data_IF_236852966202
#
_entry.id   IF_236852966202
#
_cell.length_a   1.000
_cell.length_b   1.000
_cell.length_c   1.000
_cell.angle_alpha   90.00
_cell.angle_beta   90.00
_cell.angle_gamma   90.00
#
_symmetry.space_group_name_H-M   'P 1'
#
loop_
_entity.id
_entity.type
_entity.pdbx_description
1 polymer ?
#
# COMPACT_ATOMS: atom_id res chain seq x y z
N UNK A 1 -36.51 -6.08 13.01
CA UNK A 1 -36.67 -5.77 12.05
C UNK A 1 -35.69 -4.81 11.92
N UNK A 2 -35.90 -3.49 12.07
CA UNK A 2 -35.38 -1.86 11.57
C UNK A 2 -33.30 -2.41 11.78
N UNK A 3 -33.23 -2.58 12.89
CA UNK A 3 -31.79 -3.31 13.06
C UNK A 3 -31.38 -3.90 11.94
N UNK A 4 -31.97 -5.01 11.35
CA UNK A 4 -31.30 -6.17 10.45
C UNK A 4 -31.67 -5.31 9.63
N UNK A 5 -32.80 -4.24 9.01
CA UNK A 5 -33.01 -3.84 7.87
C UNK A 5 -31.30 -2.70 7.68
N UNK A 6 -31.10 -2.27 8.36
CA UNK A 6 -29.50 -1.56 8.57
C UNK A 6 -28.47 -2.67 8.22
N UNK A 7 -28.41 -3.47 8.89
CA UNK A 7 -27.30 -4.21 8.65
C UNK A 7 -27.22 -4.96 7.00
N UNK A 8 -28.23 -5.31 6.39
CA UNK A 8 -28.03 -5.96 5.19
C UNK A 8 -28.14 -4.13 4.10
N UNK A 9 -28.31 -3.12 4.23
CA UNK A 9 -28.37 -1.88 3.81
C UNK A 9 -26.49 -2.00 3.82
N UNK A 10 -25.92 -1.72 4.64
CA UNK A 10 -24.12 -1.83 4.31
C UNK A 10 -23.41 -2.88 3.52
N UNK A 11 -23.98 -3.59 3.12
CA UNK A 11 -23.30 -4.48 2.19
C UNK A 11 -24.07 -4.32 0.89
N UNK A 12 -24.59 -3.66 0.31
CA UNK A 12 -24.81 -3.35 -0.95
C UNK A 12 -25.74 -3.96 -1.57
N UNK A 13 -27.32 -4.35 -0.75
CA UNK A 13 -28.37 -4.58 -1.46
C UNK A 13 -29.10 -3.14 -1.24
N UNK A 14 -29.05 -2.21 -2.17
CA UNK A 14 -30.05 -0.92 -2.03
C UNK A 14 -31.12 -1.37 -2.53
N UNK A 15 -32.55 -1.05 -1.62
CA UNK A 15 -33.79 -0.79 -1.58
C UNK A 15 -34.68 -2.23 -2.81
N UNK A 16 -35.80 -2.78 -2.26
CA UNK A 16 -36.65 -3.36 -2.63
C UNK A 16 -37.54 -2.31 -4.26
N UNK A 17 -37.26 -1.66 -4.94
CA UNK A 17 -37.85 -1.21 -5.75
C UNK A 17 -37.19 -0.50 -7.11
N UNK A 18 -37.27 -1.78 -7.97
CA UNK A 18 -37.00 -1.16 -9.43
C UNK A 18 -36.70 -2.65 -9.99
N UNK A 19 -37.35 -3.48 -10.08
CA UNK A 19 -37.31 -4.77 -11.04
C UNK A 19 -38.60 -4.62 -11.96
N UNK A 20 -38.76 -4.03 -13.05
CA UNK A 20 -39.30 -4.24 -13.86
C UNK A 20 -38.18 -4.74 -15.24
N UNK A 21 -38.00 -5.80 -16.00
CA UNK A 21 -36.97 -6.11 -16.83
C UNK A 21 -35.58 -5.27 -16.81
N UNK A 22 -35.29 -6.73 -17.12
CA UNK A 22 -33.53 -6.74 -17.02
C UNK A 22 -32.70 -8.19 -16.73
N UNK A 23 -33.29 -9.20 -17.70
CA UNK A 23 -32.35 -10.90 -18.15
C UNK A 23 -32.62 -12.22 -16.70
N UNK A 24 -33.29 -12.86 -17.58
CA UNK A 24 -34.06 -14.27 -16.29
C UNK A 24 -33.36 -14.94 -15.83
N UNK A 25 -31.78 -15.03 -16.30
CA UNK A 25 -30.92 -16.24 -16.14
C UNK A 25 -30.15 -16.61 -14.38
N UNK A 26 -30.12 -15.20 -13.73
CA UNK A 26 -29.20 -15.29 -12.40
C UNK A 26 -29.90 -15.21 -11.16
N UNK A 27 -31.23 -15.12 -11.56
CA UNK A 27 -32.00 -15.10 -9.87
C UNK A 27 -32.25 -16.18 -9.17
N UNK A 28 -32.27 -17.44 -9.87
CA UNK A 28 -33.12 -18.99 -9.42
C UNK A 28 -32.12 -19.57 -8.62
N UNK A 29 -30.69 -19.34 -8.62
CA UNK A 29 -29.97 -19.72 -7.79
C UNK A 29 -29.84 -19.30 -6.15
N UNK A 30 -30.15 -17.82 -5.96
CA UNK A 30 -29.75 -16.80 -5.45
C UNK A 30 -31.06 -17.33 -4.15
N UNK A 31 -32.37 -17.28 -5.07
CA UNK A 31 -33.41 -17.38 -3.60
C UNK A 31 -33.61 -18.94 -3.04
N UNK A 32 -33.10 -19.66 -3.80
CA UNK A 32 -33.00 -21.24 -3.30
C UNK A 32 -32.10 -21.23 -1.85
N UNK A 33 -31.02 -20.79 -1.77
CA UNK A 33 -30.02 -20.77 -0.72
C UNK A 33 -30.18 -20.16 0.23
N UNK A 34 -31.02 -18.79 0.41
CA UNK A 34 -31.44 -18.51 1.88
C UNK A 34 -32.49 -19.52 2.29
N UNK A 35 -33.51 -19.53 1.87
CA UNK A 35 -34.54 -21.09 2.52
C UNK A 35 -33.88 -22.11 2.65
N UNK A 36 -32.88 -22.44 2.37
CA UNK A 36 -32.00 -23.48 2.98
C UNK A 36 -31.02 -23.04 3.99
N UNK A 37 -30.33 -21.91 3.92
CA UNK A 37 -29.19 -21.63 4.91
C UNK A 37 -30.92 -21.66 5.95
N UNK A 38 -31.91 -21.04 6.17
CA UNK A 38 -32.54 -20.47 6.68
C UNK A 38 -32.70 -22.08 7.98
N UNK A 39 -33.32 -22.46 6.91
CA UNK A 39 -33.95 -24.41 7.79
C UNK A 39 -32.41 -24.74 8.21
N UNK A 40 -31.31 -25.33 7.25
CA UNK A 40 -30.46 -25.10 7.97
C UNK A 40 -29.99 -24.67 9.50
N UNK A 41 -29.69 -23.06 9.80
CA UNK A 41 -29.54 -22.87 11.14
C UNK A 41 -30.70 -23.45 11.69
N UNK A 42 -31.91 -23.11 11.82
CA UNK A 42 -32.79 -23.48 12.94
C UNK A 42 -32.57 -25.01 13.30
N UNK A 43 -32.59 -26.23 12.13
CA UNK A 43 -32.73 -27.29 12.32
C UNK A 43 -31.44 -27.88 13.16
N UNK A 44 -30.21 -27.26 13.10
CA UNK A 44 -28.71 -27.24 13.92
C UNK A 44 -28.66 -26.64 15.21
N UNK A 45 -30.42 -25.87 15.35
CA UNK A 45 -30.61 -25.04 16.55
C UNK A 45 -29.73 -23.17 16.91
N UNK A 46 -29.13 -23.04 15.51
CA UNK A 46 -28.50 -21.76 15.46
C UNK A 46 -29.94 -20.69 15.66
N UNK A 47 -30.68 -21.17 15.04
CA UNK A 47 -32.13 -20.20 14.91
C UNK A 47 -33.19 -21.40 15.76
N UNK A 48 -33.86 -20.46 16.39
CA UNK A 48 -35.26 -20.56 17.55
C UNK A 48 -36.22 -19.98 16.88
N UNK A 49 -36.88 -20.85 16.78
CA UNK A 49 -38.54 -20.36 16.33
C UNK A 49 -39.81 -20.24 17.09
N UNK A 50 -39.95 -19.26 17.49
CA UNK A 50 -40.91 -19.16 18.35
C UNK A 50 -42.73 -18.48 17.90
N UNK A 51 -43.39 -19.87 17.87
CA UNK A 51 -44.79 -19.24 17.26
C UNK A 51 -45.33 -18.96 18.24
N UNK A 52 -45.99 -17.40 18.06
CA UNK A 52 -46.94 -16.97 18.69
C UNK A 52 -48.07 -16.72 18.17
N UNK A 53 -49.23 -17.31 18.32
CA UNK A 53 -50.93 -17.30 17.48
C UNK A 53 -50.83 -17.16 16.48
N UNK A 54 -49.82 -16.10 15.33
CA UNK A 54 -50.10 -16.00 14.55
C UNK A 54 -49.00 -15.11 13.46
N UNK A 55 -47.74 -15.23 14.34
CA UNK A 55 -46.27 -15.01 14.26
C UNK A 55 -45.65 -15.66 14.53
N UNK A 56 -44.81 -15.93 13.87
CA UNK A 56 -43.23 -16.47 14.01
C UNK A 56 -42.46 -15.47 14.34
N UNK A 57 -41.69 -15.63 15.51
CA UNK A 57 -40.65 -14.92 16.03
C UNK A 57 -39.26 -15.97 15.92
N UNK A 58 -38.16 -15.66 15.43
CA UNK A 58 -37.11 -16.20 15.01
C UNK A 58 -36.02 -15.58 15.51
N UNK A 59 -35.27 -15.97 16.90
CA UNK A 59 -34.26 -15.53 17.77
C UNK A 59 -33.32 -16.67 17.35
N UNK A 60 -31.72 -15.90 17.32
CA UNK A 60 -30.38 -16.48 17.44
C UNK A 60 -30.15 -17.02 18.52
N UNK A 61 -29.93 -17.93 18.87
CA UNK A 61 -29.07 -18.86 20.18
C UNK A 61 -27.91 -17.47 20.49
N UNK A 62 -27.77 -17.38 21.57
CA UNK A 62 -26.71 -16.78 22.19
C UNK A 62 -25.32 -17.11 21.53
N UNK A 63 -24.87 -18.51 21.91
CA UNK A 63 -23.73 -19.24 21.63
C UNK A 63 -23.63 -18.86 20.23
N UNK A 64 -24.63 -19.56 19.26
CA UNK A 64 -24.31 -19.00 18.10
C UNK A 64 -24.16 -17.30 17.69
N UNK A 65 -24.89 -16.60 18.24
CA UNK A 65 -24.21 -15.47 18.11
C UNK A 65 -23.34 -14.56 17.98
N UNK A 66 -22.53 -15.74 19.25
CA UNK A 66 -20.81 -15.53 19.37
C UNK A 66 -20.13 -15.78 18.51
N UNK A 67 -20.58 -16.92 17.98
CA UNK A 67 -19.53 -17.78 16.75
C UNK A 67 -19.67 -17.00 15.76
N UNK A 68 -20.65 -16.62 15.32
CA UNK A 68 -21.03 -15.32 14.30
C UNK A 68 -20.55 -14.56 14.35
N UNK A 69 -20.58 -13.51 15.74
CA UNK A 69 -19.68 -11.93 15.62
C UNK A 69 -18.02 -12.69 15.75
N UNK A 70 -17.28 -13.42 16.16
CA UNK A 70 -16.43 -14.12 16.03
C UNK A 70 -16.11 -14.53 14.61
N UNK A 71 -16.88 -15.13 13.92
CA UNK A 71 -16.38 -15.24 12.37
C UNK A 71 -16.49 -13.69 11.77
N UNK A 72 -17.58 -12.88 11.90
CA UNK A 72 -17.56 -12.01 11.41
C UNK A 72 -16.47 -10.90 11.90
N UNK A 73 -15.84 -10.47 13.03
CA UNK A 73 -14.97 -10.38 13.22
C UNK A 73 -13.75 -11.02 12.68
N UNK A 74 -13.36 -12.21 12.52
CA UNK A 74 -12.08 -12.73 11.55
C UNK A 74 -12.42 -12.01 10.09
N UNK A 75 -13.77 -11.83 9.38
CA UNK A 75 -13.67 -11.47 7.90
C UNK A 75 -13.86 -9.71 8.31
N UNK A 76 -14.04 -8.82 8.84
CA UNK A 76 -14.17 -7.54 8.88
C UNK A 76 -12.83 -6.38 10.08
N UNK A 77 -12.17 -7.36 10.19
CA UNK A 77 -10.97 -7.01 11.16
C UNK A 77 -10.04 -5.92 10.55
N UNK A 78 -10.66 -5.36 9.95
CA UNK A 78 -9.07 -3.70 9.50
C UNK A 78 -9.42 -2.96 10.92
N UNK A 79 -8.65 -3.78 11.56
CA UNK A 79 -8.03 -2.66 12.91
C UNK A 79 -7.46 -1.68 12.26
N UNK A 80 -7.95 -0.57 12.62
CA UNK A 80 -7.29 0.58 12.61
C UNK A 80 -6.09 0.63 13.58
N UNK A 81 -4.71 0.40 13.17
CA UNK A 81 -3.33 0.16 13.87
C UNK A 81 -3.09 1.39 14.66
N UNK A 82 -3.64 2.68 14.16
CA UNK A 82 -2.76 3.84 14.87
C UNK A 82 -3.64 4.30 16.02
N UNK A 83 -4.89 4.14 15.90
CA UNK A 83 -5.89 4.40 17.17
C UNK A 83 -5.83 3.46 18.77
N UNK A 84 -5.67 1.79 18.44
CA UNK A 84 -5.53 0.98 19.21
C UNK A 84 -4.53 1.31 20.57
N UNK A 85 -3.06 1.93 19.06
CA UNK A 85 -2.12 2.35 20.59
C UNK A 85 -2.18 3.42 21.14
N UNK A 86 -3.09 4.31 20.62
CA UNK A 86 -3.21 5.41 21.48
C UNK A 86 -4.17 4.99 22.65
N UNK A 87 -5.03 3.87 22.47
CA UNK A 87 -6.25 4.03 23.34
C UNK A 87 -5.54 2.64 24.59
N UNK A 88 -4.07 2.19 23.95
CA UNK A 88 -3.77 1.25 24.77
C UNK A 88 -2.76 2.01 26.09
N UNK A 89 -2.14 3.35 25.34
CA UNK A 89 -1.49 4.31 26.34
C UNK A 89 -2.34 4.69 27.07
N UNK A 90 -3.59 5.54 26.75
CA UNK A 90 -3.91 6.32 27.57
C UNK A 90 -4.77 5.46 28.23
N UNK A 91 -5.08 3.93 28.47
CA UNK A 91 -5.62 3.02 29.75
C UNK A 91 -4.42 2.84 30.51
N UNK A 92 -4.00 2.23 30.14
CA UNK A 92 -2.69 1.90 31.17
C UNK A 92 -2.05 3.24 31.76
N UNK A 93 -2.16 4.42 31.29
CA UNK A 93 -1.70 5.67 31.84
C UNK A 93 -3.06 5.97 33.08
N UNK A 94 -3.96 5.75 32.63
CA UNK A 94 -5.23 5.77 33.71
C UNK A 94 -5.16 5.09 34.74
N UNK A 95 -4.80 3.58 34.40
CA UNK A 95 -4.06 2.54 35.36
C UNK A 95 -2.83 2.83 36.60
N UNK A 96 -2.14 3.60 35.92
CA UNK A 96 -1.26 3.72 36.54
C UNK A 96 -1.52 4.88 37.64
N UNK A 97 -2.38 6.22 36.95
CA UNK A 97 -2.54 7.20 37.94
C UNK A 97 -3.64 6.94 38.89
N UNK A 98 -4.24 6.07 38.40
CA UNK A 98 -5.63 5.86 39.52
C UNK A 98 -6.09 3.98 39.47
N UNK A 99 -5.33 3.50 40.34
CA UNK A 99 -5.24 1.99 40.25
C UNK A 99 -6.11 1.53 40.70
N UNK A 100 -7.06 1.94 42.19
CA UNK A 100 -8.27 1.62 42.61
C UNK A 100 -9.83 1.66 41.58
N UNK A 101 -9.55 2.86 40.62
CA UNK A 101 -10.82 3.26 40.04
C UNK A 101 -10.61 2.45 38.21
N UNK A 102 -10.02 3.03 37.94
CA UNK A 102 -9.29 2.78 36.54
C UNK A 102 -8.44 1.50 35.87
N UNK A 103 -8.94 0.11 37.13
CA UNK A 103 -8.27 -0.56 37.24
C UNK A 103 -8.75 -1.95 35.49
N UNK A 104 -10.50 -1.69 35.26
CA UNK A 104 -10.62 -2.06 33.85
C UNK A 104 -9.73 -1.71 32.83
N UNK A 105 -8.94 -0.19 32.83
CA UNK A 105 -8.83 0.02 32.25
C UNK A 105 -7.35 -0.62 31.36
N UNK A 106 -6.83 -1.35 32.52
CA UNK A 106 -5.70 -2.32 32.22
C UNK A 106 -6.06 -3.40 31.19
N UNK A 107 -7.15 -4.05 31.71
CA UNK A 107 -7.86 -5.75 30.83
C UNK A 107 -8.02 -4.77 29.89
N UNK A 108 -8.69 -3.81 29.46
CA UNK A 108 -8.89 -3.01 28.34
C UNK A 108 -7.72 -3.06 27.07
N UNK A 109 -6.84 -2.41 28.10
CA UNK A 109 -5.44 -2.22 27.42
C UNK A 109 -4.93 -3.60 26.61
N UNK A 110 -5.00 -4.35 27.62
CA UNK A 110 -4.53 -5.68 27.20
C UNK A 110 -5.09 -6.32 25.60
N UNK A 111 -6.35 -6.44 25.86
CA UNK A 111 -7.24 -6.96 24.79
C UNK A 111 -6.93 -6.05 23.46
N UNK A 112 -6.97 -4.96 24.11
CA UNK A 112 -6.55 -4.03 22.98
C UNK A 112 -5.02 -4.35 21.86
N UNK A 113 -4.54 -4.07 23.43
CA UNK A 113 -2.90 -4.82 22.42
C UNK A 113 -3.02 -6.06 22.11
N UNK A 114 -3.62 -7.48 21.94
CA UNK A 114 -4.19 -8.43 22.01
C UNK A 114 -4.27 -8.08 20.15
N UNK A 115 -5.28 -7.28 20.07
CA UNK A 115 -6.19 -7.40 18.90
C UNK A 115 -5.01 -6.41 17.89
N UNK A 116 -4.13 -5.36 17.99
CA UNK A 116 -2.96 -4.71 17.67
C UNK A 116 -1.70 -6.02 17.11
N UNK A 117 -1.69 -6.77 17.96
CA UNK A 117 -0.26 -7.54 17.62
C UNK A 117 -1.08 -8.19 16.87
N UNK A 118 -2.06 -9.20 16.76
CA UNK A 118 -3.05 -10.11 15.91
C UNK A 118 -3.07 -9.31 14.13
N UNK A 119 -3.51 -8.06 14.61
CA UNK A 119 -3.83 -7.09 13.02
C UNK A 119 -2.22 -7.12 12.47
N UNK A 120 -1.28 -6.89 13.37
CA UNK A 120 0.08 -7.22 12.71
C UNK A 120 0.30 -7.97 12.09
N UNK A 121 0.20 -8.83 12.73
CA UNK A 121 0.74 -10.56 11.95
C UNK A 121 0.12 -10.44 10.88
N UNK A 122 -1.32 -9.95 11.13
CA UNK A 122 -2.44 -10.29 8.76
C UNK A 122 -1.47 -9.55 8.13
N UNK A 123 -1.20 -8.53 8.95
CA UNK A 123 -0.49 -7.41 8.15
C UNK A 123 0.92 -8.14 7.00
N UNK A 124 1.75 -8.69 7.63
CA UNK A 124 3.01 -9.50 7.25
C UNK A 124 2.52 -10.83 6.62
N UNK A 125 1.71 -11.45 7.04
CA UNK A 125 0.66 -12.34 6.12
C UNK A 125 0.52 -12.21 4.66
N UNK A 126 -0.26 -11.00 4.51
CA UNK A 126 -1.00 -11.05 3.36
C UNK A 126 0.33 -10.25 2.37
N UNK A 127 1.34 -9.39 3.17
CA UNK A 127 2.43 -8.85 2.57
C UNK A 127 3.38 -10.50 1.72
N UNK A 128 3.25 -11.43 2.19
CA UNK A 128 4.16 -12.66 2.37
C UNK A 128 3.42 -13.48 0.71
N UNK A 129 2.10 -13.25 1.09
CA UNK A 129 1.21 -13.59 -0.28
C UNK A 129 1.51 -13.03 -1.10
N UNK A 130 1.29 -11.55 -1.21
CA UNK A 130 1.36 -11.11 -2.59
C UNK A 130 3.05 -11.19 -2.95
N UNK A 131 4.02 -11.10 -1.92
CA UNK A 131 5.53 -12.10 -2.27
C UNK A 131 5.39 -12.97 -3.07
N UNK A 132 4.87 -14.07 -3.00
CA UNK A 132 4.73 -15.30 -3.37
C UNK A 132 3.95 -15.23 -5.02
N UNK A 133 2.88 -14.59 -5.21
CA UNK A 133 2.00 -14.30 -5.92
C UNK A 133 3.23 -14.02 -7.18
N UNK A 134 4.01 -12.54 -6.57
CA UNK A 134 4.37 -12.03 -7.58
C UNK A 134 6.12 -13.03 -8.00
N UNK A 135 6.52 -13.51 -7.01
CA UNK A 135 7.48 -14.35 -7.19
C UNK A 135 7.19 -15.47 -8.12
N UNK A 136 6.09 -16.26 -7.89
CA UNK A 136 5.58 -17.01 -8.59
C UNK A 136 5.42 -16.99 -10.09
N UNK A 137 5.04 -16.04 -10.71
CA UNK A 137 4.55 -15.22 -11.83
C UNK A 137 5.32 -15.06 -12.92
N UNK A 138 6.14 -15.79 -13.52
CA UNK A 138 6.35 -15.69 -14.93
C UNK A 138 6.26 -14.18 -15.71
N UNK A 139 5.00 -13.91 -15.67
CA UNK A 139 4.48 -12.92 -16.97
C UNK A 139 4.94 -11.57 -16.03
N UNK A 140 5.45 -10.45 -16.69
CA UNK A 140 5.62 -9.36 -16.18
C UNK A 140 4.82 -8.25 -15.98
N UNK A 141 3.63 -8.78 -16.89
CA UNK A 141 2.47 -7.66 -17.21
C UNK A 141 1.60 -7.98 -15.40
N UNK A 142 1.29 -9.47 -15.47
CA UNK A 142 0.64 -10.06 -14.00
C UNK A 142 1.41 -9.24 -12.74
N UNK A 143 2.33 -9.58 -12.78
CA UNK A 143 3.22 -8.85 -11.95
C UNK A 143 3.05 -7.71 -11.21
N UNK A 144 2.93 -6.69 -12.33
CA UNK A 144 2.52 -5.43 -12.47
C UNK A 144 1.53 -5.03 -11.96
N UNK A 145 0.50 -5.75 -12.73
CA UNK A 145 -1.08 -5.65 -12.01
C UNK A 145 -1.54 -5.96 -10.69
N UNK A 146 -0.77 -7.05 -10.01
CA UNK A 146 -0.50 -7.66 -8.41
C UNK A 146 -0.05 -6.59 -7.89
N UNK A 147 0.97 -5.85 -8.45
CA UNK A 147 1.72 -4.95 -7.69
C UNK A 147 0.73 -4.10 -7.33
N UNK A 148 -0.28 -3.03 -8.41
CA UNK A 148 -1.00 -1.87 -8.34
C UNK A 148 -2.16 -2.29 -7.85
N UNK A 149 -2.91 -3.35 -7.80
CA UNK A 149 -3.91 -3.80 -7.56
C UNK A 149 -4.09 -4.25 -5.71
N UNK A 150 -3.28 -4.87 -6.10
CA UNK A 150 -3.15 -5.85 -4.46
C UNK A 150 -2.17 -5.16 -3.58
N UNK A 151 -1.37 -4.45 -3.44
CA UNK A 151 -0.17 -4.02 -2.61
C UNK A 151 -0.53 -2.64 -2.79
N UNK A 152 -0.49 -1.77 -4.04
CA UNK A 152 -0.95 -0.17 -3.99
C UNK A 152 -2.16 -0.16 -3.13
N UNK A 153 -3.31 -0.14 -4.18
CA UNK A 153 -4.39 0.03 -4.14
C UNK A 153 -5.15 -1.13 -2.55
N UNK A 154 -4.66 -2.05 -2.11
CA UNK A 154 -5.46 -2.65 -1.19
C UNK A 154 -4.05 -2.52 0.47
N UNK A 155 -3.26 -2.75 0.35
CA UNK A 155 -2.50 -2.71 1.29
C UNK A 155 -1.53 -1.19 1.79
N UNK A 156 -1.09 -0.89 1.04
CA UNK A 156 -0.29 0.72 1.25
C UNK A 156 -0.85 1.77 1.00
N UNK A 157 -2.25 2.11 0.66
CA UNK A 157 -2.77 3.09 0.56
C UNK A 157 -3.96 3.18 2.23
N UNK A 158 -4.51 1.82 2.16
CA UNK A 158 -5.27 1.55 3.60
C UNK A 158 -4.54 1.68 4.76
N UNK A 159 -3.52 0.77 4.87
CA UNK A 159 -2.87 0.20 6.64
C UNK A 159 -2.03 0.97 6.77
N UNK A 160 -0.94 0.53 5.62
CA UNK A 160 0.72 1.68 5.67
C UNK A 160 0.27 2.96 6.05
N UNK A 161 0.16 4.25 5.24
CA UNK A 161 -0.19 5.04 5.32
C UNK A 161 -0.53 5.61 6.67
N UNK A 162 -1.70 4.89 7.29
CA UNK A 162 -1.79 5.17 8.41
C UNK A 162 -0.51 5.05 9.59
N UNK A 163 0.60 4.00 9.66
CA UNK A 163 1.26 3.38 9.76
C UNK A 163 2.42 4.48 9.85
N UNK A 164 2.67 5.38 9.06
CA UNK A 164 3.61 6.33 8.79
C UNK A 164 3.32 7.47 9.34
N UNK A 165 1.73 8.06 9.68
CA UNK A 165 1.45 9.44 10.30
C UNK A 165 2.30 9.55 11.68
N UNK A 166 1.63 10.60 12.15
CA UNK A 166 1.79 11.44 13.31
C UNK A 166 1.16 10.69 14.30
N UNK A 167 0.34 10.09 14.31
CA UNK A 167 -0.11 8.97 15.02
C UNK A 167 0.39 7.50 14.93
N UNK A 168 1.90 7.40 14.51
CA UNK A 168 3.03 5.82 14.21
C UNK A 168 2.47 5.43 15.64
N UNK A 169 2.23 4.48 15.98
CA UNK A 169 2.50 3.42 17.21
C UNK A 169 4.03 2.90 17.44
N UNK A 170 5.32 3.60 16.74
CA UNK A 170 6.43 3.47 16.76
C UNK A 170 6.88 4.64 17.64
N UNK A 171 5.95 5.59 18.08
CA UNK A 171 5.92 6.92 18.45
C UNK A 171 5.81 6.24 20.05
N UNK A 172 4.82 5.66 20.43
CA UNK A 172 4.57 5.03 21.89
C UNK A 172 4.67 3.90 22.38
N UNK A 173 5.40 3.71 21.35
CA UNK A 173 6.04 1.84 21.83
C UNK A 173 7.51 1.80 22.90
N UNK A 174 7.99 2.85 22.93
CA UNK A 174 8.78 3.11 24.03
C UNK A 174 8.02 3.48 25.51
N UNK A 175 6.92 4.38 25.38
CA UNK A 175 6.57 5.19 26.42
C UNK A 175 5.83 3.69 27.49
N UNK A 176 5.10 3.16 26.46
CA UNK A 176 4.34 2.10 27.11
C UNK A 176 5.04 1.02 27.70
N UNK A 177 6.02 0.49 26.35
CA UNK A 177 6.69 -0.70 26.81
C UNK A 177 7.62 -0.32 28.42
N UNK A 178 7.91 0.93 28.83
CA UNK A 178 8.40 1.54 30.13
C UNK A 178 7.32 1.83 30.71
N UNK A 179 6.33 2.28 30.69
CA UNK A 179 5.02 1.95 31.75
C UNK A 179 4.56 1.11 32.21
N UNK A 180 4.09 0.20 31.08
CA UNK A 180 3.86 -1.34 31.65
C UNK A 180 5.66 -2.05 32.38
N UNK A 181 6.54 -1.84 31.90
CA UNK A 181 8.16 -1.64 32.87
C UNK A 181 8.23 -1.85 34.64
N UNK A 182 7.77 -0.50 34.46
CA UNK A 182 7.51 0.64 36.14
C UNK A 182 6.47 0.06 36.55
N UNK A 183 5.08 0.05 35.73
CA UNK A 183 4.18 -0.84 36.94
C UNK A 183 4.74 -1.96 37.39
N UNK A 184 5.27 -2.88 36.81
CA UNK A 184 5.78 -4.43 37.24
C UNK A 184 6.79 -4.43 38.13
N UNK A 185 7.52 -3.33 38.19
CA UNK A 185 8.55 -2.89 39.25
C UNK A 185 7.91 -2.52 40.24
N UNK A 186 6.68 -2.14 41.08
CA UNK A 186 6.09 -1.37 42.28
C UNK A 186 4.81 -2.80 42.04
N UNK A 187 5.30 -3.41 43.05
CA UNK A 187 4.62 -4.37 43.99
C UNK A 187 3.55 -3.99 44.72
N UNK A 188 3.47 -2.81 44.94
CA UNK A 188 2.49 -2.19 45.79
C UNK A 188 1.16 -1.44 45.23
N UNK A 189 1.58 -0.88 43.69
CA UNK A 189 1.11 -0.91 42.31
C UNK A 189 -0.06 -1.91 41.99
N UNK A 190 0.53 -3.17 41.85
CA UNK A 190 0.13 -4.46 41.73
C UNK A 190 -0.72 -5.15 42.46
N UNK A 191 -0.96 -4.77 43.67
CA UNK A 191 -1.67 -5.10 45.09
C UNK A 191 -2.70 -4.42 44.57
N UNK A 192 -3.01 -2.77 44.49
CA UNK A 192 -4.09 -2.12 44.23
C UNK A 192 -4.77 -2.38 43.31
N UNK A 193 -3.76 -2.74 41.67
CA UNK A 193 -4.59 -3.23 40.55
C UNK A 193 -5.91 -4.27 41.08
N UNK A 194 -5.00 -5.29 41.69
CA UNK A 194 -5.39 -6.49 41.48
C UNK A 194 -6.47 -6.91 42.50
N UNK A 195 -6.85 -6.01 44.05
CA UNK A 195 -7.99 -5.69 44.90
C UNK A 195 -9.01 -4.88 43.65
N UNK A 196 -8.94 -3.80 43.03
CA UNK A 196 -9.71 -3.31 42.26
C UNK A 196 -10.01 -4.27 40.83
N UNK A 197 -9.49 -5.68 41.02
CA UNK A 197 -9.57 -6.45 39.68
C UNK A 197 -10.94 -7.53 40.05
N UNK A 198 -10.98 -7.62 41.50
CA UNK A 198 -11.46 -8.47 42.35
C UNK A 198 -12.47 -7.61 42.34
N UNK A 199 -13.09 -6.19 42.99
CA UNK A 199 -14.27 -5.05 43.31
C UNK A 199 -14.60 -4.91 42.10
N UNK A 200 -13.86 -4.72 40.87
CA UNK A 200 -14.44 -4.25 39.52
C UNK A 200 -15.45 -5.72 39.21
N UNK A 201 -15.34 -7.04 39.63
CA UNK A 201 -16.18 -7.98 38.99
C UNK A 201 -15.34 -8.72 37.73
N UNK A 202 -13.74 -8.24 37.48
CA UNK A 202 -12.94 -8.31 35.95
C UNK A 202 -12.49 -9.98 36.29
N UNK A 203 -12.45 -10.75 37.46
CA UNK A 203 -12.24 -11.90 38.01
C UNK A 203 -13.16 -12.67 38.27
N UNK A 204 -12.85 -13.88 37.72
CA UNK A 204 -14.16 -14.99 38.20
C UNK A 204 -14.87 -14.33 40.12
N UNK A 205 -16.40 -14.97 40.07
CA UNK A 205 -15.96 -15.28 41.97
C UNK A 205 -15.75 -15.76 42.65
N UNK A 206 -14.58 -14.80 43.34
CA UNK A 206 -14.40 -16.18 44.89
C UNK A 206 -12.75 -15.98 44.62
N UNK A 207 -12.21 -15.23 43.37
CA UNK A 207 -10.65 -15.40 43.05
C UNK A 207 -9.99 -14.57 44.26
N UNK A 208 -8.87 -15.19 44.46
CA UNK A 208 -8.08 -14.54 45.83
C UNK A 208 -7.22 -13.30 45.14
N UNK A 209 -6.98 -12.61 45.75
CA UNK A 209 -5.48 -11.84 45.35
C UNK A 209 -4.68 -12.21 44.61
N UNK A 210 -3.81 -13.53 45.27
CA UNK A 210 -2.55 -13.90 44.55
C UNK A 210 -3.12 -14.45 42.85
N UNK A 211 -4.07 -14.78 42.77
CA UNK A 211 -4.60 -14.96 41.54
C UNK A 211 -4.86 -13.59 40.40
N UNK A 212 -5.06 -12.62 41.19
CA UNK A 212 -5.18 -11.42 40.61
C UNK A 212 -4.56 -11.00 40.54
N UNK A 213 -2.98 -10.82 40.92
CA UNK A 213 -2.20 -10.25 40.99
C UNK A 213 -1.15 -11.15 39.56
N UNK A 214 -1.30 -12.40 39.50
CA UNK A 214 -0.74 -13.35 38.53
C UNK A 214 -1.17 -12.87 37.27
N UNK A 215 -2.47 -12.83 37.14
CA UNK A 215 -3.30 -12.14 36.01
C UNK A 215 -2.41 -11.02 35.79
N UNK A 216 -2.51 -9.98 36.91
CA UNK A 216 -2.08 -8.37 36.28
C UNK A 216 -0.57 -8.46 35.75
N UNK A 217 0.11 -9.11 36.28
CA UNK A 217 1.42 -9.31 35.97
C UNK A 217 1.80 -10.00 34.62
N UNK A 218 0.58 -11.24 34.29
CA UNK A 218 0.64 -11.89 32.91
C UNK A 218 0.29 -10.81 32.28
N UNK A 219 -0.61 -9.82 31.94
CA UNK A 219 -1.38 -9.06 31.12
C UNK A 219 -0.39 -7.88 31.32
N UNK A 220 0.65 -7.11 31.94
CA UNK A 220 1.18 -6.56 31.72
C UNK A 220 2.49 -6.72 30.97
N UNK A 221 3.14 -7.95 31.37
CA UNK A 221 3.88 -8.61 30.60
C UNK A 221 3.74 -8.86 29.09
N UNK A 222 2.27 -9.45 28.76
CA UNK A 222 1.94 -9.87 27.76
C UNK A 222 2.01 -7.94 26.65
N UNK A 223 1.94 -6.94 27.69
CA UNK A 223 1.15 -5.64 26.88
C UNK A 223 3.10 -5.16 26.50
N UNK A 224 3.86 -5.50 27.23
CA UNK A 224 5.48 -5.06 27.56
C UNK A 224 5.82 -5.66 26.27
N UNK A 225 5.73 -6.67 26.11
CA UNK A 225 6.29 -7.92 25.14
C UNK A 225 6.01 -7.43 23.62
N UNK A 226 4.33 -6.95 23.27
CA UNK A 226 3.88 -6.79 22.15
C UNK A 226 4.03 -5.45 21.92
N UNK A 227 4.44 -4.58 22.26
CA UNK A 227 5.37 -2.85 21.94
C UNK A 227 6.58 -3.42 22.09
N UNK A 228 7.70 -4.07 22.74
CA UNK A 228 9.37 -3.85 22.50
C UNK A 228 9.16 -4.88 20.96
N UNK A 229 7.94 -5.94 20.49
CA UNK A 229 8.59 -6.63 19.01
C UNK A 229 7.60 -5.25 18.10
N UNK A 230 7.31 -4.43 18.14
CA UNK A 230 6.69 -3.87 17.45
C UNK A 230 7.95 -2.62 15.95
N UNK A 231 9.15 -2.59 17.03
CA UNK A 231 10.06 -2.31 16.37
C UNK A 231 10.87 -3.43 14.92
N UNK A 232 11.31 -4.73 16.04
CA UNK A 232 11.67 -5.45 14.69
C UNK A 232 10.17 -5.91 13.59
N UNK A 233 9.48 -5.46 13.94
CA UNK A 233 7.62 -5.85 13.02
C UNK A 233 8.01 -4.95 11.84
N UNK A 234 8.17 -3.55 12.48
CA UNK A 234 8.29 -2.64 11.58
C UNK A 234 9.59 -2.58 10.57
N UNK A 235 10.65 -3.01 10.67
CA UNK A 235 11.38 -3.43 9.95
C UNK A 235 11.45 -4.00 9.29
N UNK A 236 10.71 -5.36 9.09
CA UNK A 236 10.07 -6.12 8.48
C UNK A 236 9.46 -6.01 7.38
N UNK A 237 8.54 -4.67 7.55
CA UNK A 237 7.46 -4.23 6.56
C UNK A 237 8.57 -3.32 6.06
N UNK A 238 9.74 -3.03 6.04
CA UNK A 238 10.60 -1.60 5.24
C UNK A 238 11.38 -2.48 4.37
N UNK A 239 12.05 -3.88 4.97
CA UNK A 239 12.41 -4.70 4.50
C UNK A 239 11.58 -5.44 3.12
N UNK A 240 10.37 -5.81 3.79
CA UNK A 240 9.44 -6.21 2.51
C UNK A 240 9.03 -5.18 1.42
N UNK A 241 8.95 -4.28 1.72
CA UNK A 241 8.90 -3.11 0.87
C UNK A 241 9.90 -2.98 -0.34
N UNK A 242 11.00 -2.61 0.23
CA UNK A 242 12.08 -2.24 -0.64
C UNK A 242 12.42 -3.85 -1.25
N UNK A 243 12.31 -5.09 -1.00
CA UNK A 243 12.42 -6.04 -1.62
C UNK A 243 11.38 -6.08 -2.96
N UNK A 244 10.36 -5.35 -2.84
CA UNK A 244 9.38 -6.01 -3.56
C UNK A 244 9.30 -4.84 -4.57
N UNK A 245 9.87 -3.07 -4.26
CA UNK A 245 9.72 -2.69 -5.06
C UNK A 245 11.28 -2.38 -6.33
N UNK A 246 12.18 -3.17 -5.59
CA UNK A 246 13.27 -3.56 -6.22
C UNK A 246 13.07 -4.64 -7.23
N UNK A 247 12.35 -5.57 -6.93
CA UNK A 247 12.12 -6.66 -7.84
C UNK A 247 10.84 -6.26 -8.95
N UNK A 248 9.80 -5.21 -8.60
CA UNK A 248 9.32 -4.16 -9.72
C UNK A 248 10.25 -3.19 -10.70
N UNK A 249 11.22 -2.58 -9.77
CA UNK A 249 12.22 -1.81 -11.03
C UNK A 249 12.62 -3.02 -11.60
N UNK A 250 13.36 -4.36 -11.46
CA UNK A 250 14.15 -5.03 -12.28
C UNK A 250 13.24 -5.40 -13.29
N UNK A 251 12.00 -5.51 -12.81
CA UNK A 251 10.87 -6.20 -13.94
C UNK A 251 11.10 -5.15 -14.93
N UNK A 252 10.23 -4.05 -14.39
CA UNK A 252 10.37 -2.97 -15.37
C UNK A 252 11.61 -2.22 -16.51
N UNK A 253 12.64 -2.49 -15.85
CA UNK A 253 13.86 -2.99 -16.71
C UNK A 253 14.16 -3.76 -17.49
N UNK A 254 13.65 -5.14 -17.28
CA UNK A 254 13.58 -6.29 -18.30
C UNK A 254 12.67 -5.97 -19.15
N UNK A 255 11.29 -5.79 -18.58
CA UNK A 255 10.35 -5.47 -20.38
C UNK A 255 11.00 -4.08 -20.84
N UNK A 256 11.47 -3.06 -20.10
CA UNK A 256 12.34 -1.80 -21.15
C UNK A 256 13.43 -2.22 -22.51
N UNK A 257 14.09 -3.51 -21.40
CA UNK A 257 15.41 -3.71 -22.55
C UNK A 257 15.46 -4.75 -22.88
N UNK A 258 14.49 -6.06 -22.37
CA UNK A 258 13.69 -6.90 -23.78
C UNK A 258 12.58 -6.48 -24.26
N UNK A 259 12.78 -5.32 -24.49
CA UNK A 259 11.83 -4.86 -25.89
C UNK A 259 11.06 -5.44 -26.90
N UNK A 260 9.80 -5.07 -27.29
CA UNK A 260 9.51 -6.04 -28.50
C UNK A 260 10.87 -6.41 -29.74
N UNK A 261 10.77 -7.65 -30.05
CA UNK A 261 12.20 -8.37 -30.65
C UNK A 261 13.40 -8.39 -30.35
N UNK A 262 13.94 -8.58 -28.85
CA UNK A 262 14.88 -9.16 -27.96
C UNK A 262 14.88 -10.70 -28.20
N UNK A 263 14.00 -11.05 -27.67
CA UNK A 263 13.68 -12.44 -28.45
C UNK A 263 14.04 -13.04 -29.64
N UNK A 264 13.28 -12.31 -30.61
CA UNK A 264 13.45 -12.77 -31.83
C UNK A 264 14.57 -12.48 -32.80
N UNK A 265 15.54 -11.05 -32.27
CA UNK A 265 17.01 -11.44 -32.41
C UNK A 265 17.82 -12.26 -32.24
N UNK A 266 17.52 -12.79 -30.77
CA UNK A 266 18.21 -13.70 -30.21
C UNK A 266 18.16 -15.27 -31.51
N UNK A 267 16.64 -15.11 -31.36
CA UNK A 267 16.37 -16.53 -32.56
C UNK A 267 16.45 -16.49 -33.77
N UNK A 268 16.72 -15.23 -33.96
CA UNK A 268 17.59 -14.51 -35.93
C UNK A 268 18.88 -14.76 -35.81
N UNK A 269 19.71 -14.28 -34.34
CA UNK A 269 21.21 -14.73 -34.28
C UNK A 269 21.83 -16.50 -34.42
N UNK A 270 20.66 -17.39 -33.56
CA UNK A 270 20.69 -18.65 -33.08
C UNK A 270 20.52 -19.17 -34.35
N UNK A 271 19.62 -19.05 -35.45
CA UNK A 271 19.51 -19.50 -36.53
C UNK A 271 20.18 -18.62 -38.01
N UNK A 272 21.33 -17.66 -37.40
CA UNK A 272 22.79 -17.44 -37.95
C UNK A 272 23.73 -18.12 -37.66
N UNK A 273 23.33 -18.10 -37.02
CA UNK A 273 24.55 -19.12 -36.02
C UNK A 273 25.09 -20.96 -36.49
N UNK A 274 23.63 -21.15 -36.13
CA UNK A 274 23.38 -22.47 -37.02
C UNK A 274 23.67 -22.44 -38.72
N UNK A 275 23.28 -21.70 -39.38
CA UNK A 275 23.55 -21.94 -40.71
C UNK A 275 25.29 -21.59 -40.97
N UNK A 276 25.94 -21.38 -40.05
CA UNK A 276 27.62 -21.40 -40.33
C UNK A 276 28.21 -22.54 -40.02
N UNK A 277 28.83 -23.20 -40.56
CA UNK A 277 29.47 -25.01 -40.79
C UNK A 277 30.06 -25.06 -39.35
N UNK A 278 30.18 -25.98 -38.64
CA UNK A 278 30.96 -25.91 -37.45
C UNK A 278 32.49 -26.01 -38.00
N UNK A 279 32.73 -26.55 -39.06
CA UNK A 279 34.21 -26.63 -39.45
C UNK A 279 34.22 -24.74 -39.86
N UNK A 280 33.85 -24.18 -40.42
CA UNK A 280 34.74 -22.47 -40.36
C UNK A 280 34.68 -21.87 -39.44
N UNK A 281 34.07 -22.37 -37.78
CA UNK A 281 34.36 -21.15 -37.05
C UNK A 281 35.40 -21.83 -36.08
N UNK A 282 36.84 -21.76 -35.37
CA UNK A 282 37.09 -21.88 -34.51
C UNK A 282 36.62 -21.38 -32.90
N UNK A 283 35.96 -22.26 -32.75
CA UNK A 283 34.98 -21.47 -31.08
C UNK A 283 36.24 -22.34 -30.34
N UNK A 284 37.23 -21.12 -30.11
CA UNK A 284 37.94 -20.86 -28.87
C UNK A 284 37.21 -20.92 -28.02
N UNK A 285 36.96 -22.05 -27.23
CA UNK A 285 35.96 -21.63 -25.71
C UNK A 285 37.40 -20.96 -24.93
N UNK A 286 37.04 -20.06 -24.06
CA UNK A 286 37.41 -19.80 -23.24
C UNK A 286 38.17 -20.51 -21.84
N UNK A 287 36.85 -21.41 -21.75
CA UNK A 287 36.97 -22.01 -20.91
C UNK A 287 37.46 -23.45 -21.43
N UNK A 288 38.87 -23.96 -20.99
CA UNK A 288 39.16 -25.29 -21.43
C UNK A 288 37.62 -26.44 -20.75
N UNK A 289 37.76 -27.24 -21.45
CA UNK A 289 36.95 -28.94 -21.28
C UNK A 289 37.91 -29.31 -19.64
N UNK A 290 37.66 -28.71 -18.59
CA UNK A 290 38.25 -29.51 -17.35
C UNK A 290 37.05 -29.72 -16.66
N UNK A 291 36.85 -31.69 -16.56
CA UNK A 291 36.10 -32.09 -15.71
C UNK A 291 36.46 -31.63 -14.69
N UNK A 292 35.69 -31.26 -13.86
CA UNK A 292 35.48 -30.97 -12.43
C UNK A 292 36.96 -31.88 -11.92
N UNK A 293 37.97 -30.79 -11.48
CA UNK A 293 39.55 -31.21 -10.84
C UNK A 293 38.75 -32.20 -9.81
N UNK A 294 38.31 -33.59 -9.55
CA UNK A 294 38.40 -34.43 -8.24
C UNK A 294 39.67 -34.32 -7.51
N UNK A 295 40.21 -33.02 -6.87
CA UNK A 295 41.53 -32.70 -5.80
C UNK A 295 40.47 -32.98 -4.44
N UNK A 296 41.72 -33.14 -3.38
CA UNK A 296 41.47 -32.61 -2.08
C UNK A 296 40.70 -31.33 -1.70
N UNK A 297 41.25 -30.28 -2.88
CA UNK A 297 41.09 -28.79 -2.99
C UNK A 297 39.77 -28.55 -2.54
N UNK A 298 38.92 -29.11 -3.47
CA UNK A 298 37.77 -29.30 -4.49
C UNK A 298 36.20 -29.81 -2.92
N UNK A 299 37.26 -30.63 -1.60
CA UNK A 299 36.53 -30.87 -0.80
C UNK A 299 35.95 -29.44 0.24
N UNK A 300 34.60 -29.39 0.64
CA UNK A 300 34.47 -28.55 1.63
C UNK A 300 35.22 -27.88 2.49
N UNK A 301 35.82 -26.47 2.41
CA UNK A 301 37.08 -26.06 3.57
C UNK A 301 35.93 -25.05 4.47
N UNK A 302 35.81 -25.01 5.82
CA UNK A 302 35.14 -24.64 6.64
C UNK A 302 35.07 -23.28 6.46
N UNK A 303 34.23 -21.98 6.62
CA UNK A 303 35.03 -20.81 6.22
C UNK A 303 35.90 -20.20 7.40
N UNK A 304 36.78 -19.25 7.36
CA UNK A 304 37.44 -18.56 8.13
C UNK A 304 36.81 -18.38 9.07
N UNK A 305 36.73 -17.95 10.44
CA UNK A 305 36.30 -17.05 11.23
C UNK A 305 36.40 -15.74 10.97
N UNK A 306 35.25 -14.53 10.75
CA UNK A 306 35.53 -13.70 10.50
C UNK A 306 36.50 -12.67 11.23
N UNK A 307 37.65 -11.90 10.28
CA UNK A 307 38.31 -10.93 11.23
C UNK A 307 37.43 -9.82 11.26
N UNK A 308 38.23 -9.09 12.56
CA UNK A 308 37.61 -7.47 13.14
C UNK A 308 37.42 -6.69 11.64
N UNK A 309 36.60 -5.56 11.73
CA UNK A 309 37.00 -5.03 10.50
C UNK A 309 37.86 -4.16 10.29
N UNK A 310 38.78 -4.02 9.21
CA UNK A 310 39.68 -2.97 9.29
C UNK A 310 39.04 -1.34 8.72
N UNK A 311 39.36 -0.54 9.29
CA UNK A 311 38.88 0.67 9.19
C UNK A 311 40.00 0.89 7.81
N UNK A 312 39.28 0.63 6.56
CA UNK A 312 39.35 1.23 5.13
C UNK A 312 38.79 2.50 5.16
N UNK A 313 39.79 3.43 4.47
CA UNK A 313 39.51 4.76 4.11
C UNK A 313 38.67 4.30 2.71
N UNK A 314 37.72 5.13 2.78
CA UNK A 314 36.53 5.08 1.62
C UNK A 314 37.26 5.53 0.47
N UNK A 315 37.56 4.94 -0.81
CA UNK A 315 37.97 5.34 -1.97
C UNK A 315 36.99 4.82 -3.13
N UNK A 316 36.56 7.19 -3.19
CA UNK A 316 35.68 7.08 -4.34
C UNK A 316 35.74 6.50 -5.65
N UNK A 317 34.80 5.59 -6.00
CA UNK A 317 35.35 5.20 -7.21
C UNK A 317 35.13 5.85 -8.55
N UNK A 318 36.70 5.95 -9.01
CA UNK A 318 36.67 6.95 -10.08
C UNK A 318 35.47 7.30 -11.46
N UNK A 319 34.87 7.93 -11.55
CA UNK A 319 33.56 7.43 -12.43
C UNK A 319 33.72 7.47 -13.93
N UNK A 320 33.52 6.90 -14.56
CA UNK A 320 33.79 6.04 -15.97
C UNK A 320 33.77 7.91 -16.60
N UNK A 321 34.41 8.31 -17.36
CA UNK A 321 34.20 9.92 -18.31
C UNK A 321 32.98 9.78 -19.38
N UNK A 322 33.41 8.45 -19.50
CA UNK A 322 32.22 8.22 -21.06
C UNK A 322 30.33 7.91 -19.77
N UNK A 323 30.61 7.33 -18.97
CA UNK A 323 29.28 7.19 -18.63
C UNK A 323 28.95 8.67 -17.89
N UNK A 324 29.73 9.14 -17.28
CA UNK A 324 29.33 10.64 -16.78
C UNK A 324 28.86 11.22 -17.91
N UNK A 325 29.45 11.40 -19.41
CA UNK A 325 29.03 11.97 -20.49
C UNK A 325 27.48 11.92 -20.69
N UNK A 326 27.26 10.17 -21.28
CA UNK A 326 26.51 9.55 -21.12
C UNK A 326 25.23 9.95 -20.24
N UNK A 327 25.51 10.02 -18.76
CA UNK A 327 24.01 10.51 -17.75
C UNK A 327 23.67 12.09 -18.15
N UNK A 328 24.85 13.08 -18.08
CA UNK A 328 24.53 14.56 -18.54
C UNK A 328 23.74 14.68 -19.65
N UNK A 329 23.98 13.71 -21.22
CA UNK A 329 22.89 14.10 -22.26
C UNK A 329 21.56 13.16 -21.95
N UNK A 330 21.47 12.05 -21.29
CA UNK A 330 20.29 12.01 -20.88
C UNK A 330 19.32 12.76 -19.98
N UNK A 331 20.05 13.08 -18.87
CA UNK A 331 19.32 14.26 -17.69
C UNK A 331 19.03 15.45 -18.48
N UNK A 332 19.75 15.89 -19.64
CA UNK A 332 19.65 17.34 -20.49
C UNK A 332 18.59 16.80 -21.62
N UNK A 333 18.46 15.91 -22.36
CA UNK A 333 17.52 15.63 -22.92
C UNK A 333 16.07 15.50 -22.04
N UNK A 334 16.01 14.74 -21.11
CA UNK A 334 14.61 14.83 -20.00
C UNK A 334 14.64 15.89 -19.85
N UNK A 335 15.10 16.97 -19.37
CA UNK A 335 14.96 18.07 -19.00
C UNK A 335 14.51 18.69 -20.63
N UNK A 336 14.81 18.68 -21.14
CA UNK A 336 14.39 19.49 -22.81
C UNK A 336 12.97 18.69 -23.09
N UNK A 337 12.71 17.93 -22.96
CA UNK A 337 11.09 17.19 -23.47
C UNK A 337 10.33 17.07 -22.54
N UNK A 338 10.60 17.42 -21.08
CA UNK A 338 9.69 17.61 -19.49
C UNK A 338 9.35 19.31 -19.61
N UNK A 339 7.64 19.23 -19.98
CA UNK A 339 7.20 20.75 -20.63
C UNK A 339 6.67 20.53 -18.84
N UNK A 340 7.15 21.85 -18.15
CA UNK A 340 6.66 22.25 -17.04
C UNK A 340 5.88 23.95 -17.33
N UNK A 341 5.16 24.21 -15.98
CA UNK A 341 3.97 25.72 -16.35
C UNK A 341 5.40 26.77 -16.61
N UNK A 342 6.66 26.69 -15.95
CA UNK A 342 7.19 28.02 -16.09
C UNK A 342 7.78 28.01 -17.55
N UNK A 343 7.89 26.54 -18.12
CA UNK A 343 9.02 26.75 -19.57
C UNK A 343 7.39 27.25 -20.58
N UNK A 344 6.14 27.15 -20.21
CA UNK A 344 5.02 27.45 -20.98
C UNK A 344 4.93 28.71 -20.79
N UNK A 345 5.19 29.35 -19.62
CA UNK A 345 5.10 30.60 -19.75
C UNK A 345 5.88 31.54 -20.29
N UNK A 346 7.68 31.25 -20.14
CA UNK A 346 8.42 31.64 -20.96
C UNK A 346 8.33 31.12 -22.69
N UNK A 347 7.55 30.11 -22.91
CA UNK A 347 7.13 30.37 -24.38
C UNK A 347 6.14 31.54 -24.31
N UNK A 348 5.39 31.51 -23.86
CA UNK A 348 3.98 32.88 -24.50
C UNK A 348 4.71 33.97 -23.92
N UNK A 349 5.22 33.77 -23.11
CA UNK A 349 5.75 35.53 -23.06
C UNK A 349 6.74 35.75 -24.33
N UNK A 350 7.71 34.96 -24.78
CA UNK A 350 8.22 34.82 -26.02
C UNK A 350 7.68 35.19 -27.06
N UNK A 351 6.60 34.47 -27.47
CA UNK A 351 5.46 34.57 -28.62
C UNK A 351 4.77 35.51 -28.59
N UNK A 352 4.34 36.68 -27.81
CA UNK A 352 3.21 37.62 -27.03
C UNK A 352 4.42 38.64 -27.63
N UNK A 353 5.41 38.70 -27.42
CA UNK A 353 6.53 39.97 -27.88
C UNK A 353 5.81 41.29 -27.47
N UNK A 354 5.04 41.31 -25.98
CA UNK A 354 4.47 42.91 -25.93
C UNK A 354 2.88 42.75 -26.50
N UNK A 355 2.68 42.18 -27.22
CA UNK A 355 0.82 42.27 -28.00
C UNK A 355 0.07 41.79 -26.94
N UNK A 356 -1.00 41.97 -26.85
CA UNK A 356 -2.72 41.87 -26.17
C UNK A 356 -3.05 40.59 -26.79
N UNK A 357 -2.70 39.87 -27.37
CA UNK A 357 -3.65 38.52 -27.72
C UNK A 357 -2.63 38.18 -28.94
N UNK A 358 -2.36 36.80 -29.18
CA UNK A 358 -1.54 36.10 -30.17
C UNK A 358 -2.58 34.71 -30.63
N UNK A 359 -3.24 34.38 -31.95
CA UNK A 359 -3.23 33.37 -31.86
C UNK A 359 -2.37 32.12 -32.38
N UNK A 360 -2.76 31.09 -32.76
CA UNK A 360 -2.04 29.55 -32.29
C UNK A 360 -1.56 29.74 -34.13
N UNK A 361 -2.34 30.11 -34.92
CA UNK A 361 -1.35 30.35 -36.31
C UNK A 361 -0.71 31.09 -36.46
N UNK A 362 -0.84 32.13 -35.55
CA UNK A 362 0.52 33.46 -36.09
C UNK A 362 2.17 33.13 -34.82
N UNK A 363 2.02 32.13 -34.35
CA UNK A 363 2.78 31.35 -33.28
C UNK A 363 4.01 30.22 -34.35
N UNK A 364 5.58 31.33 -34.39
CA UNK A 364 6.42 30.87 -34.73
C UNK A 364 7.04 29.49 -34.05
N UNK A 365 7.71 28.75 -34.91
CA UNK A 365 8.17 27.29 -33.84
C UNK A 365 9.53 26.86 -34.61
N UNK A 366 10.55 27.74 -33.59
CA UNK A 366 11.85 27.89 -34.09
C UNK A 366 12.56 26.81 -33.44
N UNK A 367 12.00 26.14 -32.29
CA UNK A 367 12.88 24.92 -31.43
C UNK A 367 12.40 23.57 -31.09
N UNK A 368 12.83 22.18 -30.86
CA UNK A 368 11.90 20.90 -30.12
C UNK A 368 11.77 21.75 -28.99
N UNK A 369 11.92 22.19 -27.73
CA UNK A 369 11.59 22.92 -26.84
C UNK A 369 10.11 23.36 -27.35
N UNK A 370 10.05 24.40 -27.74
CA UNK A 370 9.25 24.88 -28.41
C UNK A 370 7.59 24.16 -29.23
N UNK A 371 8.24 23.36 -30.13
CA UNK A 371 7.14 22.46 -30.53
C UNK A 371 6.25 21.43 -29.39
N UNK A 372 7.59 21.61 -28.18
CA UNK A 372 6.80 20.57 -26.79
C UNK A 372 5.51 21.17 -26.20
N UNK A 373 6.23 22.98 -26.53
CA UNK A 373 5.13 24.01 -25.37
C UNK A 373 4.05 24.14 -26.16
N UNK A 374 3.94 24.27 -27.49
CA UNK A 374 3.30 24.64 -28.59
C UNK A 374 1.77 23.60 -28.73
N UNK A 375 2.36 22.28 -28.35
CA UNK A 375 1.48 20.94 -28.50
C UNK A 375 0.69 20.90 -26.94
N UNK A 376 1.30 21.34 -26.04
CA UNK A 376 1.20 21.40 -24.59
C UNK A 376 -0.14 22.56 -24.07
N UNK A 377 -0.12 23.73 -24.68
CA UNK A 377 -1.12 24.87 -24.67
C UNK A 377 -2.15 24.46 -24.52
N UNK A 378 -2.76 23.84 -25.51
CA UNK A 378 -4.21 23.15 -25.79
C UNK A 378 -4.97 22.24 -24.88
N UNK A 379 -4.02 21.37 -24.06
CA UNK A 379 -4.28 20.55 -23.35
C UNK A 379 -4.74 20.47 -22.19
N UNK A 380 -3.95 22.00 -21.98
CA UNK A 380 -3.96 22.57 -20.15
C UNK A 380 -5.46 23.57 -20.22
N UNK A 381 -6.10 23.99 -21.37
CA UNK A 381 -7.11 24.35 -21.62
C UNK A 381 -8.71 23.23 -21.65
N UNK A 382 -8.10 21.64 -21.58
CA UNK A 382 -9.04 21.30 -22.50
C UNK A 382 -10.38 20.63 -21.83
N UNK A 383 -10.90 20.90 -20.43
CA UNK A 383 -11.17 20.71 -19.76
C UNK A 383 -12.39 22.23 -19.13
N UNK A 384 -11.89 23.20 -19.43
CA UNK A 384 -13.08 24.28 -19.44
C UNK A 384 -13.00 25.07 -20.31
N UNK A 385 -11.89 25.04 -21.55
CA UNK A 385 -12.05 26.31 -23.02
C UNK A 385 -11.49 26.79 -22.66
N UNK A 386 -11.12 27.63 -21.43
CA UNK A 386 -10.16 28.37 -20.91
C UNK A 386 -9.23 28.24 -19.76
N UNK A 387 -7.56 28.42 -20.04
CA UNK A 387 -7.57 28.24 -18.18
C UNK A 387 -6.70 29.69 -18.35
N UNK A 388 -5.96 29.92 -16.91
CA UNK A 388 -5.31 30.71 -16.57
C UNK A 388 -3.77 30.36 -16.36
N UNK A 389 -2.98 30.65 -17.22
CA UNK A 389 -1.35 30.17 -16.91
C UNK A 389 -0.52 31.84 -16.99
N UNK A 390 -0.56 32.11 -15.50
CA UNK A 390 0.02 32.76 -14.87
C UNK A 390 -0.31 34.11 -15.29
N UNK A 391 0.43 34.92 -15.86
CA UNK A 391 -0.14 36.60 -16.94
C UNK A 391 -0.55 36.45 -18.16
N UNK A 392 -1.23 35.23 -18.75
CA UNK A 392 -2.01 35.08 -20.15
C UNK A 392 -3.27 34.22 -19.81
N UNK A 393 -4.10 34.22 -20.06
CA UNK A 393 -5.54 33.27 -20.37
C UNK A 393 -4.95 32.35 -21.77
N UNK A 394 -5.23 30.99 -21.60
CA UNK A 394 -5.37 30.54 -22.95
C UNK A 394 -6.58 29.70 -23.65
N UNK A 395 -7.64 30.29 -23.99
CA UNK A 395 -8.70 30.11 -24.96
C UNK A 395 -8.63 28.76 -26.35
N UNK A 396 -9.45 28.30 -26.09
CA UNK A 396 -9.85 27.31 -27.23
C UNK A 396 -10.54 28.05 -28.16
N UNK A 397 -10.23 27.36 -29.54
CA UNK A 397 -11.42 28.34 -30.07
C UNK A 397 -11.83 27.06 -30.80
N UNK A 398 -12.81 27.53 -31.68
CA UNK A 398 -13.45 25.70 -32.56
C UNK A 398 -12.92 25.53 -33.76
N UNK A 399 -11.87 26.26 -34.70
CA UNK A 399 -11.76 25.86 -35.50
C UNK A 399 -9.74 24.81 -35.08
N UNK A 400 -9.02 24.52 -35.90
CA UNK A 400 -7.93 24.03 -36.27
C UNK A 400 -7.13 24.36 -36.58
N UNK A 401 -5.93 24.21 -35.71
CA UNK A 401 -4.55 24.81 -36.71
C UNK A 401 -3.61 23.47 -37.32
N UNK A 402 -3.70 23.86 -38.46
CA UNK A 402 -2.54 22.28 -39.17
C UNK A 402 -1.74 23.15 -39.61
N UNK A 403 -0.70 22.47 -39.71
CA UNK A 403 0.44 22.41 -40.95
C UNK A 403 1.29 21.45 -40.99
N UNK A 404 1.69 20.94 -41.95
CA UNK A 404 2.86 19.91 -42.02
C UNK A 404 3.14 19.05 -41.51
N UNK A 405 3.51 19.89 -40.04
CA UNK A 405 4.15 18.76 -38.95
C UNK A 405 2.70 18.41 -38.19
N UNK A 406 2.19 19.37 -37.56
CA UNK A 406 0.97 19.84 -36.46
C UNK A 406 -1.00 19.66 -36.42
N UNK A 407 -1.16 18.89 -36.23
CA UNK A 407 -2.53 19.04 -36.33
C UNK A 407 -3.30 19.44 -35.07
N UNK A 408 -3.57 20.64 -34.50
CA UNK A 408 -4.37 20.52 -32.86
C UNK A 408 -5.41 21.69 -33.06
N UNK A 409 -6.14 21.76 -32.00
CA UNK A 409 -7.02 22.73 -31.85
C UNK A 409 -6.61 23.73 -31.39
N UNK A 410 -7.27 24.66 -32.55
CA UNK A 410 -7.04 26.30 -32.75
C UNK A 410 -7.17 26.87 -31.23
N UNK A 411 -6.25 27.71 -30.82
CA UNK A 411 -6.29 28.45 -29.24
C UNK A 411 -5.67 29.87 -29.83
N UNK A 412 -6.13 30.70 -28.26
CA UNK A 412 -5.61 32.12 -27.97
C UNK A 412 -5.37 32.28 -27.33
N UNK A 413 -3.94 33.06 -27.17
CA UNK A 413 -3.51 33.39 -25.99
C UNK A 413 -3.24 34.68 -25.80
N UNK A 414 -4.01 35.29 -24.69
CA UNK A 414 -4.42 37.03 -24.41
C UNK A 414 -3.78 36.70 -22.85
N UNK A 415 -3.05 38.50 -22.60
CA UNK A 415 -3.33 39.44 -21.73
C UNK A 415 -4.48 38.81 -20.40
N UNK A 416 -3.95 38.85 -19.37
CA UNK A 416 -4.88 38.85 -18.45
C UNK A 416 -4.60 40.21 -17.82
N UNK A 417 -5.60 41.32 -18.13
CA UNK A 417 -6.13 42.06 -17.86
C UNK A 417 -6.01 42.48 -16.39
N UNK A 418 -5.47 42.09 -15.68
CA UNK A 418 -5.95 42.39 -13.98
C UNK A 418 -6.83 44.23 -13.57
N UNK A 419 -7.64 44.21 -13.06
CA UNK A 419 -8.88 45.33 -13.49
C UNK A 419 -8.37 46.42 -12.30
N UNK A 420 -6.54 46.83 -12.39
CA UNK A 420 -6.18 48.08 -12.01
C UNK A 420 -5.35 48.59 -12.75
N UNK A 421 -5.45 48.57 -14.12
CA UNK A 421 -5.11 49.24 -15.23
C UNK A 421 -6.20 49.82 -15.77
N UNK A 422 -7.14 49.97 -15.31
CA UNK A 422 -7.88 51.27 -15.42
C UNK A 422 -8.72 51.83 -15.08
N UNK A 423 -7.73 52.96 -14.71
CA UNK A 423 -7.95 54.37 -13.72
C UNK A 423 -7.10 55.13 -14.16
#
# INVERSE_FOLDING_TARGET
MKQIEIGLSEFGIGSMGELSEGDPEEDQTTSQAHYLAYYRLRDTGWLTEETEKWRTYVDMNPDAFMVLGAITDFGNSRVRVAGAVVDVKNNLEAANREPETMAQGLANAHDTALRFARSMRRILAGMREIEDRILGNPNAAAILRTFFQDFVDGLLIADYKQLKTSNNPYRHRRTIASLAGDMLADAALLGKIARAYIEQGVMAPGATIATAEERVVAELEKIKSVFEDVGPFMDKIEDFRDRLERRIRTTVHYMDVMGEGSAERIVRLIEQLSKIGSDEVEIRLRSPDVGLPITSLALYTPPPPKAPPERTRFKVPKQDPYLRAYVQATTEFDRMVRVSDQKLLEFARRQMQGRDAVSSAEIEIESIPDLFAYRALPNLAAVGRSVRLGEFTITLEEERTANDWIDVTAFRIERTRTSADAA
#
